data_IF_315184975258
#
_entry.id   IF_315184975258
#
_cell.length_a   1.000
_cell.length_b   1.000
_cell.length_c   1.000
_cell.angle_alpha   90.00
_cell.angle_beta   90.00
_cell.angle_gamma   90.00
#
_symmetry.space_group_name_H-M   'P 1'
#
loop_
_entity.id
_entity.type
_entity.pdbx_description
1 polymer ?
#
# COMPACT_ATOMS: atom_id res chain seq x y z
N UNK A 1 3.11 -17.05 -10.30
CA UNK A 1 2.49 -15.64 -10.54
C UNK A 1 2.38 -15.23 -8.83
N UNK A 2 2.27 -14.28 -8.09
CA UNK A 2 1.72 -13.98 -6.87
C UNK A 2 2.19 -12.62 -6.74
N UNK A 3 0.52 -12.25 -5.89
CA UNK A 3 0.93 -10.57 -5.41
C UNK A 3 0.04 -10.46 -4.32
N UNK A 4 0.28 -9.00 -3.39
CA UNK A 4 -0.57 -9.22 -2.10
C UNK A 4 -1.43 -7.94 -1.73
N UNK A 5 -2.12 -7.72 -1.60
CA UNK A 5 -3.08 -6.31 -1.48
C UNK A 5 -3.06 -6.15 0.00
N UNK A 6 -3.05 -5.41 0.91
CA UNK A 6 -2.87 -4.97 2.23
C UNK A 6 -3.37 -3.79 2.28
N UNK A 7 -4.60 -4.16 3.14
CA UNK A 7 -5.70 -3.18 3.97
C UNK A 7 -5.35 -2.73 5.12
N UNK A 8 -4.81 -1.23 5.27
CA UNK A 8 -4.11 -1.04 6.95
C UNK A 8 -5.46 -0.98 7.67
N UNK A 9 -5.54 -1.42 8.84
CA UNK A 9 -6.57 -1.45 10.11
C UNK A 9 -5.96 -0.43 11.35
N UNK A 10 -7.14 0.02 12.17
CA UNK A 10 -6.28 1.05 13.22
C UNK A 10 -5.37 0.23 14.10
N UNK A 11 -5.53 -1.22 13.96
CA UNK A 11 -4.07 -1.38 15.25
C UNK A 11 -3.01 -1.88 14.63
N UNK A 12 -2.95 -1.80 13.27
CA UNK A 12 -1.99 -1.69 12.66
C UNK A 12 -0.93 -0.01 12.74
N UNK A 13 -1.53 0.73 12.58
CA UNK A 13 -1.07 1.96 13.97
C UNK A 13 -0.85 2.19 15.23
N UNK A 14 -1.37 1.17 15.90
CA UNK A 14 -1.79 1.50 17.12
C UNK A 14 -0.44 1.96 18.15
N UNK A 15 0.52 0.25 17.96
CA UNK A 15 1.93 0.44 18.59
C UNK A 15 3.14 0.19 18.17
N UNK A 16 4.01 0.97 18.47
CA UNK A 16 5.16 0.58 17.39
C UNK A 16 5.12 -1.13 17.03
N UNK A 17 5.89 -1.90 18.26
CA UNK A 17 5.14 -3.29 17.85
C UNK A 17 4.32 -3.69 16.70
N UNK A 18 3.12 -3.22 16.66
CA UNK A 18 2.36 -3.48 15.09
C UNK A 18 2.43 -2.95 14.05
N UNK A 19 3.19 -1.76 14.19
CA UNK A 19 3.78 -1.01 13.23
C UNK A 19 4.65 -1.71 12.31
N UNK A 20 5.87 -2.00 13.00
CA UNK A 20 6.83 -3.18 12.71
C UNK A 20 6.25 -4.17 12.50
N UNK A 21 5.61 -4.41 13.19
CA UNK A 21 4.84 -6.12 12.42
C UNK A 21 4.20 -5.74 11.02
N UNK A 22 3.52 -5.03 10.99
CA UNK A 22 2.87 -5.00 9.48
C UNK A 22 3.81 -4.27 8.46
N UNK A 23 5.09 -3.40 8.87
CA UNK A 23 6.01 -3.24 7.85
C UNK A 23 6.98 -4.37 7.24
N UNK A 24 7.16 -5.18 8.38
CA UNK A 24 7.86 -6.43 8.29
C UNK A 24 7.58 -7.41 7.14
N UNK A 25 5.85 -7.79 7.61
CA UNK A 25 5.19 -8.50 6.86
C UNK A 25 4.98 -7.67 5.15
N UNK A 26 5.35 -6.41 4.87
CA UNK A 26 5.34 -6.15 3.44
C UNK A 26 6.27 -6.22 3.04
N UNK A 27 7.84 -5.83 3.81
CA UNK A 27 9.30 -6.36 3.26
C UNK A 27 9.08 -7.75 3.18
N UNK A 28 8.46 -8.56 4.11
CA UNK A 28 9.09 -9.75 3.66
C UNK A 28 7.90 -10.01 2.08
N UNK A 29 7.07 -9.56 1.89
CA UNK A 29 6.62 -9.43 0.39
C UNK A 29 7.27 -9.29 -0.85
N UNK A 30 8.06 -8.14 -0.51
CA UNK A 30 8.60 -7.47 -1.60
C UNK A 30 10.18 -7.80 -1.52
N UNK A 31 11.00 -8.52 -0.21
CA UNK A 31 12.01 -9.42 -0.70
C UNK A 31 12.01 -11.29 -1.37
N UNK A 32 10.82 -11.31 -1.10
CA UNK A 32 10.10 -12.66 -1.85
C UNK A 32 9.68 -12.05 -3.39
N UNK A 33 9.92 -11.07 -4.03
CA UNK A 33 9.20 -10.11 -5.28
C UNK A 33 7.74 -10.51 -5.54
N UNK A 34 7.11 -10.70 -4.41
CA UNK A 34 5.30 -10.69 -4.48
C UNK A 34 5.30 -8.95 -4.65
N UNK A 35 4.46 -8.76 -5.83
CA UNK A 35 4.29 -7.59 -5.70
C UNK A 35 3.19 -7.30 -4.79
N UNK A 36 3.09 -6.13 -4.52
CA UNK A 36 2.32 -5.40 -3.22
C UNK A 36 1.38 -4.28 -3.66
N UNK A 37 0.36 -4.10 -3.14
CA UNK A 37 -0.71 -3.01 -3.18
C UNK A 37 -0.87 -2.62 -1.56
N UNK A 38 -0.30 -1.41 -0.76
CA UNK A 38 -0.47 -1.44 0.56
C UNK A 38 -1.79 -0.31 0.75
N UNK A 39 -2.80 -0.45 1.00
CA UNK A 39 -4.11 0.52 1.32
C UNK A 39 -4.25 1.63 2.68
N UNK A 40 -4.19 2.46 2.95
CA UNK A 40 -4.56 3.33 3.80
C UNK A 40 -5.28 4.29 3.80
N UNK A 41 -6.98 3.54 4.82
CA UNK A 41 -7.73 4.41 4.73
C UNK A 41 -7.77 4.59 6.35
N UNK A 42 -7.43 4.56 6.81
CA UNK A 42 -7.70 5.21 8.79
C UNK A 42 -7.34 6.41 9.11
N UNK A 43 -8.45 7.03 9.35
CA UNK A 43 -8.33 8.32 9.29
C UNK A 43 -8.65 8.55 11.08
N UNK A 44 -8.48 7.20 11.82
CA UNK A 44 -8.62 7.42 13.42
C UNK A 44 -7.17 8.03 13.74
N UNK A 45 -6.13 7.25 13.48
CA UNK A 45 -4.86 7.30 13.92
C UNK A 45 -3.40 7.59 12.52
N UNK A 46 -2.32 8.34 12.85
CA UNK A 46 -1.71 9.66 11.91
C UNK A 46 -0.75 8.41 11.60
N UNK A 47 -0.34 7.52 11.97
CA UNK A 47 1.54 6.93 11.46
C UNK A 47 1.21 6.74 10.54
N UNK A 48 2.42 7.07 9.71
CA UNK A 48 2.78 6.94 8.18
C UNK A 48 3.43 5.76 8.66
N UNK A 49 2.56 4.44 7.64
CA UNK A 49 3.21 2.90 7.47
C UNK A 49 4.18 2.77 6.04
N UNK A 50 4.03 3.52 5.53
CA UNK A 50 4.74 3.76 4.23
C UNK A 50 5.97 3.78 4.65
N UNK A 51 6.18 5.28 5.41
CA UNK A 51 7.22 5.55 5.83
C UNK A 51 8.33 4.63 6.70
N UNK A 52 7.51 3.84 7.90
CA UNK A 52 7.73 2.73 8.02
C UNK A 52 8.36 1.61 7.77
N UNK A 53 7.92 1.08 6.46
CA UNK A 53 8.37 0.23 5.81
C UNK A 53 9.50 0.89 4.86
N UNK A 54 9.66 1.82 4.04
CA UNK A 54 10.49 2.17 3.82
C UNK A 54 12.26 1.85 4.44
N UNK A 55 12.34 2.71 5.63
CA UNK A 55 12.86 2.42 6.56
C UNK A 55 13.69 1.81 6.83
N UNK A 56 12.65 0.26 7.17
CA UNK A 56 13.10 -1.19 7.21
C UNK A 56 13.66 -1.90 5.75
N UNK A 57 13.82 -1.21 4.59
CA UNK A 57 14.10 -1.63 3.07
C UNK A 57 15.46 -0.92 3.42
N UNK A 58 15.57 -0.07 4.32
CA UNK A 58 17.32 1.19 4.19
C UNK A 58 17.44 1.75 3.05
N UNK A 59 16.23 2.39 2.75
CA UNK A 59 15.75 3.09 1.30
C UNK A 59 15.65 4.81 1.82
N UNK A 60 16.77 5.10 1.18
CA UNK A 60 16.69 6.56 1.41
C UNK A 60 15.53 7.42 0.25
N UNK A 61 14.73 6.84 0.34
CA UNK A 61 13.61 7.63 -0.84
C UNK A 61 13.25 8.73 -0.19
N UNK A 62 13.40 9.82 -0.87
CA UNK A 62 12.46 11.13 -0.33
C UNK A 62 11.17 10.77 0.10
N UNK A 63 10.69 11.15 1.41
CA UNK A 63 9.45 10.61 2.08
C UNK A 63 8.70 11.16 0.65
N UNK A 64 7.66 10.22 0.47
CA UNK A 64 5.91 10.87 -0.39
C UNK A 64 5.64 12.34 0.30
N UNK A 65 5.66 13.45 -0.08
CA UNK A 65 4.96 14.55 0.63
C UNK A 65 3.53 14.78 0.14
N UNK A 66 2.79 13.70 0.97
CA UNK A 66 1.34 13.14 0.70
C UNK A 66 0.41 14.53 0.70
N UNK A 67 1.28 15.98 1.17
CA UNK A 67 0.52 16.88 0.81
C UNK A 67 -0.67 17.38 1.82
N UNK A 68 -0.98 17.11 2.67
CA UNK A 68 -1.64 17.17 3.73
C UNK A 68 -0.84 16.94 4.93
N UNK A 69 -1.31 18.14 6.32
CA UNK A 69 -0.26 18.19 7.57
C UNK A 69 -0.83 16.43 8.33
N UNK A 70 -2.05 16.38 7.83
CA UNK A 70 -2.89 14.85 8.42
C UNK A 70 -3.85 14.12 8.10
N UNK A 71 -4.77 13.07 7.57
CA UNK A 71 -3.58 11.81 7.98
C UNK A 71 -3.48 11.61 6.51
N UNK A 72 -1.64 10.53 6.45
CA UNK A 72 -1.37 10.24 5.02
C UNK A 72 -2.20 9.34 4.87
N UNK A 73 -3.37 9.23 4.08
CA UNK A 73 -4.14 8.50 3.56
C UNK A 73 -3.73 8.12 2.13
N UNK A 74 -3.44 7.00 2.10
CA UNK A 74 -2.72 6.59 0.62
C UNK A 74 -3.39 5.13 0.35
N UNK A 75 -2.67 4.74 -1.38
CA UNK A 75 -2.19 4.14 -1.99
C UNK A 75 -1.33 3.29 -2.37
N UNK A 76 -0.29 2.55 -2.16
CA UNK A 76 1.04 2.24 -2.86
C UNK A 76 0.76 1.13 -3.93
N UNK A 77 1.76 1.12 -5.17
CA UNK A 77 2.04 0.00 -5.99
C UNK A 77 3.26 -0.33 -5.43
N UNK A 78 3.92 -1.16 -4.85
CA UNK A 78 5.06 -1.64 -5.28
C UNK A 78 5.47 -3.14 -5.85
N UNK A 79 6.85 -2.59 -6.96
CA UNK A 79 7.42 -4.05 -7.14
C UNK A 79 9.20 -3.90 -7.11
N UNK A 80 9.79 -5.10 -6.86
CA UNK A 80 10.72 -5.56 -6.80
C UNK A 80 11.13 -5.76 -8.05
N UNK A 81 12.80 -5.28 -8.71
CA UNK A 81 13.19 -5.54 -9.86
C UNK A 81 14.29 -6.26 -9.29
N UNK A 82 14.67 -7.47 -10.08
CA UNK A 82 15.80 -8.42 -9.87
C UNK A 82 16.63 -8.00 -10.14
N UNK A 83 17.25 -6.69 -10.14
CA UNK A 83 18.87 -5.88 -10.79
C UNK A 83 19.44 -6.35 -9.84
N UNK A 84 21.04 -5.98 -10.01
CA UNK A 84 21.84 -5.94 -8.63
C UNK A 84 22.52 -4.72 -9.37
N UNK A 85 22.35 -3.69 -7.68
CA UNK A 85 21.40 -4.09 -6.20
C UNK A 85 19.95 -3.78 -7.20
N UNK A 86 19.13 -4.56 -6.04
CA UNK A 86 17.46 -4.64 -6.24
C UNK A 86 17.40 -3.52 -6.24
N UNK A 87 16.20 -3.29 -7.03
CA UNK A 87 15.52 -2.08 -7.48
C UNK A 87 13.85 -2.40 -6.83
N UNK A 88 13.55 -1.02 -5.80
CA UNK A 88 12.48 -0.96 -5.59
C UNK A 88 11.56 0.36 -6.56
N UNK A 89 10.89 -0.39 -7.52
CA UNK A 89 9.44 0.98 -7.89
C UNK A 89 8.16 0.87 -7.35
N UNK A 90 8.05 2.21 -7.22
CA UNK A 90 6.53 2.79 -6.47
C UNK A 90 5.90 3.56 -7.05
N UNK A 91 4.37 3.66 -6.74
CA UNK A 91 3.66 4.10 -7.30
C UNK A 91 2.33 4.96 -6.80
N UNK A 92 2.86 6.03 -5.72
CA UNK A 92 1.95 6.47 -4.55
C UNK A 92 1.34 7.19 -5.02
N UNK A 93 -0.16 7.36 -4.40
CA UNK A 93 -1.21 7.66 -5.03
C UNK A 93 -1.78 8.77 -3.19
N UNK A 94 -1.62 9.24 -3.43
CA UNK A 94 -2.72 10.19 -1.83
C UNK A 94 -3.82 9.85 -2.24
N UNK A 95 -4.82 9.56 -0.87
CA UNK A 95 -6.28 9.83 -0.78
C UNK A 95 -6.71 10.84 -0.04
N UNK A 96 -8.49 10.93 -0.17
CA UNK A 96 -8.73 12.25 0.51
C UNK A 96 -10.05 11.61 0.75
N UNK A 97 -10.98 11.78 1.76
CA UNK A 97 -12.10 11.47 2.08
C UNK A 97 -13.03 12.53 0.62
N UNK A 98 -14.33 11.53 0.31
CA UNK A 98 -14.96 11.99 -0.69
C UNK A 98 -14.20 12.39 -1.91
N UNK A 99 -13.02 11.67 -2.31
CA UNK A 99 -12.77 11.40 -3.67
C UNK A 99 -12.69 10.27 -4.17
N UNK A 100 -12.40 9.91 -5.53
CA UNK A 100 -12.65 8.72 -5.96
C UNK A 100 -11.30 7.91 -5.68
N UNK A 101 -11.23 6.49 -5.46
CA UNK A 101 -9.88 6.18 -5.28
C UNK A 101 -8.92 5.73 -6.70
N UNK A 102 -7.96 5.87 -6.96
CA UNK A 102 -7.28 5.67 -7.68
C UNK A 102 -7.62 4.07 -8.24
N UNK A 103 -6.92 4.00 -9.92
CA UNK A 103 -6.37 2.53 -10.38
C UNK A 103 -5.47 2.50 -10.32
N UNK A 104 -4.48 1.41 -9.43
CA UNK A 104 -3.12 1.13 -9.52
C UNK A 104 -2.66 0.08 -10.14
N UNK A 105 -1.12 -0.03 -10.85
CA UNK A 105 -0.70 -1.36 -11.55
C UNK A 105 -0.69 -2.15 -9.94
N UNK A 106 -1.54 -3.37 -10.12
CA UNK A 106 -1.02 -4.48 -9.32
C UNK A 106 -0.11 -5.48 -10.18
N UNK A 107 1.34 -5.54 -9.51
CA UNK A 107 2.55 -6.11 -10.07
C UNK A 107 2.08 -7.68 -9.81
N UNK A 108 1.77 -8.94 -10.62
CA UNK A 108 1.95 -10.60 -10.56
C UNK A 108 3.10 -11.23 -10.55
N UNK A 109 4.31 -10.59 -10.53
CA UNK A 109 5.75 -10.83 -11.25
C UNK A 109 6.64 -9.65 -12.14
N UNK A 110 7.38 -9.98 -12.48
CA UNK A 110 8.40 -8.96 -13.03
C UNK A 110 7.92 -7.81 -14.26
N UNK A 111 7.76 -8.51 -15.29
CA UNK A 111 6.76 -8.32 -16.40
C UNK A 111 5.26 -8.70 -16.95
N UNK A 112 4.73 -8.99 -15.62
CA UNK A 112 3.18 -8.80 -15.63
C UNK A 112 2.38 -7.92 -14.75
N UNK A 113 1.73 -7.29 -15.09
CA UNK A 113 0.77 -5.96 -14.63
C UNK A 113 -0.48 -6.47 -14.35
N UNK A 114 -1.30 -6.23 -13.71
CA UNK A 114 -3.38 -6.09 -14.03
C UNK A 114 -3.22 -4.66 -13.58
N UNK A 115 -3.89 -3.63 -14.13
CA UNK A 115 -4.72 -2.64 -13.72
C UNK A 115 -6.01 -3.05 -12.23
N UNK A 116 -5.56 -2.62 -11.20
CA UNK A 116 -6.91 -2.34 -10.16
C UNK A 116 -7.58 -1.32 -10.16
N UNK A 117 -8.78 -1.04 -10.51
CA UNK A 117 -9.59 -0.05 -9.82
C UNK A 117 -10.19 -0.74 -8.41
N UNK A 118 -9.66 0.55 -7.18
CA UNK A 118 -10.02 -0.36 -6.08
C UNK A 118 -11.35 0.18 -6.02
N UNK A 119 -11.83 1.49 -6.49
CA UNK A 119 -12.99 1.70 -6.07
C UNK A 119 -14.46 0.85 -6.77
N UNK A 120 -13.86 0.30 -8.00
CA UNK A 120 -15.22 -0.45 -8.93
C UNK A 120 -14.87 -1.69 -7.81
N UNK A 121 -13.65 -2.32 -7.67
CA UNK A 121 -13.76 -3.59 -6.58
C UNK A 121 -13.87 -3.69 -5.33
N UNK A 122 -14.47 -2.33 -4.91
CA UNK A 122 -14.77 -2.13 -3.28
C UNK A 122 -16.64 -2.32 -3.61
N UNK A 123 -16.87 -1.49 -4.99
CA UNK A 123 -18.16 -1.24 -5.20
C UNK A 123 -18.84 -2.65 -5.45
N UNK A 124 -17.94 -3.88 -6.31
CA UNK A 124 -18.96 -4.61 -6.52
C UNK A 124 -18.80 -5.91 -5.59
N UNK A 125 -17.51 -5.73 -4.27
CA UNK A 125 -17.62 -6.72 -3.18
C UNK A 125 -19.10 -6.12 -2.08
N UNK A 126 -19.20 -4.85 -2.12
CA UNK A 126 -20.34 -4.08 -1.46
C UNK A 126 -21.95 -4.73 -2.40
N UNK A 127 -21.99 -4.88 -3.49
CA UNK A 127 -23.58 -4.91 -4.09
C UNK A 127 -23.29 -6.72 -3.96
N UNK A 128 -22.18 -7.42 -3.74
CA UNK A 128 -22.17 -8.80 -3.78
C UNK A 128 -22.59 -9.47 -2.40
N UNK A 129 -22.16 -8.21 -1.43
CA UNK A 129 -22.50 -8.94 -0.12
C UNK A 129 -23.94 -7.78 0.86
N UNK A 130 -24.21 -7.45 -0.19
CA UNK A 130 -25.62 -6.65 0.05
C UNK A 130 -25.46 -5.39 0.92
N UNK A 131 -24.11 -4.64 1.21
CA UNK A 131 -23.59 -3.73 1.83
C UNK A 131 -24.08 -2.49 1.66
N UNK A 132 -24.96 -1.50 2.19
CA UNK A 132 -25.25 -0.43 1.44
C UNK A 132 -24.01 1.07 1.63
N UNK A 133 -24.04 1.69 0.13
CA UNK A 133 -22.89 2.19 -0.37
C UNK A 133 -23.27 3.37 -0.65
#
# INVERSE_FOLDING_TARGET
MVGAIELVSPANKDRPATRQAFAGKCVGYLRNQVGLIVVDVVTSRLHDLHRELLELLELDAPLADWGSPDPALYAVSYRTVPVEPARLDLWPHPLALGRPMPVVPFWLGFDFVVPVDLEASYLATCELLRIAV
#
